data_IF_145424538724
#
_entry.id   IF_145424538724
#
_cell.length_a   1.000
_cell.length_b   1.000
_cell.length_c   1.000
_cell.angle_alpha   90.00
_cell.angle_beta   90.00
_cell.angle_gamma   90.00
#
_symmetry.space_group_name_H-M   'P 1'
#
loop_
_entity.id
_entity.type
_entity.pdbx_description
1 polymer ?
#
# COMPACT_ATOMS: atom_id res chain seq x y z
N UNK A 1 7.93 -15.93 6.49
CA UNK A 1 8.40 -15.84 5.12
C UNK A 1 9.16 -16.95 4.65
N UNK A 2 8.78 -17.66 3.64
CA UNK A 2 8.97 -19.26 3.20
C UNK A 2 10.83 -18.89 2.23
N UNK A 3 10.92 -17.78 1.99
CA UNK A 3 11.70 -17.66 0.60
C UNK A 3 12.85 -16.44 0.99
N UNK A 4 12.57 -15.61 2.27
CA UNK A 4 13.38 -14.06 2.66
C UNK A 4 12.64 -13.04 1.81
N UNK A 5 11.93 -13.49 0.84
CA UNK A 5 11.56 -12.41 0.06
C UNK A 5 10.63 -10.83 0.74
N UNK A 6 10.84 -9.74 0.59
CA UNK A 6 9.70 -9.30 0.84
C UNK A 6 8.33 -8.96 0.14
N UNK A 7 6.81 -8.92 0.81
CA UNK A 7 5.91 -8.73 0.34
C UNK A 7 5.33 -7.71 0.36
N UNK A 8 5.53 -7.02 -1.35
CA UNK A 8 4.36 -5.84 -1.46
C UNK A 8 2.96 -5.99 -2.36
N UNK A 9 1.58 -5.78 -1.71
CA UNK A 9 0.74 -6.11 -2.83
C UNK A 9 0.46 -4.80 -3.47
N UNK A 10 0.02 -4.77 -4.47
CA UNK A 10 -0.49 -3.93 -5.69
C UNK A 10 -1.59 -3.64 -5.31
N UNK A 11 -2.87 -3.05 -4.57
CA UNK A 11 -3.89 -3.26 -4.32
C UNK A 11 -4.60 -1.99 -5.48
N UNK A 12 -4.04 -1.31 -5.51
CA UNK A 12 -4.31 -0.21 -6.34
C UNK A 12 -6.09 -0.21 -6.66
N UNK A 13 -6.81 -1.27 -7.54
CA UNK A 13 -8.40 -1.07 -7.45
C UNK A 13 -8.51 -1.95 -6.37
N UNK A 14 -8.13 -3.24 -5.69
CA UNK A 14 -8.59 -4.36 -4.68
C UNK A 14 -8.46 -3.36 -3.07
N UNK A 15 -7.82 -2.26 -3.09
CA UNK A 15 -7.58 -1.75 -1.70
C UNK A 15 -8.73 -1.14 -0.95
N UNK A 16 -9.72 -0.72 -1.70
CA UNK A 16 -11.01 0.07 -0.88
C UNK A 16 -11.80 -0.89 -0.61
N UNK A 17 -11.73 -2.06 -1.10
CA UNK A 17 -12.47 -3.29 -0.33
C UNK A 17 -12.49 -3.24 1.18
N UNK A 18 -11.57 -2.56 1.49
CA UNK A 18 -11.37 -2.60 3.45
C UNK A 18 -12.75 -1.78 3.83
N UNK A 19 -13.22 -1.00 2.71
CA UNK A 19 -14.41 0.12 3.42
C UNK A 19 -15.43 -0.80 3.36
N UNK A 20 -15.54 -1.98 2.73
CA UNK A 20 -17.10 -2.88 2.93
C UNK A 20 -16.93 -3.67 3.79
N UNK A 21 -17.90 -3.82 4.92
CA UNK A 21 -18.26 -5.09 5.37
C UNK A 21 -18.77 -6.22 4.75
N UNK A 22 -18.86 -6.19 3.63
CA UNK A 22 -19.57 -7.73 2.99
C UNK A 22 -17.85 -7.84 1.93
N UNK A 23 -17.18 -6.93 1.58
CA UNK A 23 -15.65 -7.67 0.77
C UNK A 23 -14.53 -7.44 1.59
N UNK A 24 -14.25 -6.67 2.75
CA UNK A 24 -13.05 -6.88 3.25
C UNK A 24 -12.42 -8.11 3.63
N UNK A 25 -13.53 -9.21 4.02
CA UNK A 25 -12.63 -10.39 4.13
C UNK A 25 -12.01 -11.25 3.09
N UNK A 26 -12.27 -10.57 2.12
CA UNK A 26 -11.52 -11.03 0.73
C UNK A 26 -10.41 -10.70 0.73
N UNK A 27 -9.56 -9.68 1.57
CA UNK A 27 -8.83 -9.12 1.48
C UNK A 27 -7.75 -9.90 3.04
N UNK A 28 -8.08 -10.66 3.44
CA UNK A 28 -7.73 -11.87 4.27
C UNK A 28 -6.13 -12.15 4.01
N UNK A 29 -5.10 -12.11 4.87
CA UNK A 29 -3.94 -12.01 4.34
C UNK A 29 -2.82 -10.75 3.93
N UNK A 30 -3.85 -9.50 3.96
CA UNK A 30 -3.22 -8.20 3.71
C UNK A 30 -1.72 -7.81 4.47
N UNK A 31 -2.27 -7.98 5.60
CA UNK A 31 -1.46 -8.06 6.82
C UNK A 31 0.31 -8.82 6.66
N UNK A 32 0.01 -9.94 6.00
CA UNK A 32 1.22 -10.30 5.77
C UNK A 32 2.26 -9.40 4.65
N UNK A 33 1.90 -8.47 3.94
CA UNK A 33 2.91 -7.74 3.79
C UNK A 33 3.30 -6.63 4.18
N UNK A 34 5.05 -6.28 3.09
CA UNK A 34 5.49 -5.57 4.80
C UNK A 34 4.99 -3.74 3.83
N UNK A 35 4.17 -3.92 2.54
CA UNK A 35 3.93 -2.80 2.19
C UNK A 35 2.97 -2.97 1.57
N UNK A 36 1.92 -2.09 1.33
CA UNK A 36 0.64 -2.20 0.38
C UNK A 36 0.25 -0.92 -0.52
N UNK A 37 0.03 -1.01 -1.71
CA UNK A 37 -0.64 0.56 -2.38
C UNK A 37 -1.97 0.46 -2.63
N UNK A 38 -2.81 1.30 -2.64
CA UNK A 38 -4.20 1.81 -3.41
C UNK A 38 -4.50 2.98 -4.10
N UNK A 39 -5.15 2.84 -4.87
CA UNK A 39 -5.91 3.94 -5.52
C UNK A 39 -6.91 4.52 -5.17
N UNK A 40 -6.86 5.57 -4.63
CA UNK A 40 -8.07 6.32 -4.29
C UNK A 40 -8.86 7.31 -5.62
N UNK A 41 -8.31 7.48 -6.78
CA UNK A 41 -8.71 7.86 -8.15
C UNK A 41 -9.28 6.81 -8.57
N UNK A 42 -9.13 5.32 -8.25
CA UNK A 42 -10.08 4.15 -9.05
C UNK A 42 -11.08 4.18 -8.26
N UNK A 43 -11.02 3.48 -7.27
CA UNK A 43 -12.70 3.47 -6.28
C UNK A 43 -12.73 3.85 -4.68
N UNK A 44 -12.17 5.07 -4.40
CA UNK A 44 -12.30 6.15 -3.86
C UNK A 44 -12.79 7.32 -3.66
N UNK A 45 -13.34 8.18 -5.22
CA UNK A 45 -13.84 8.88 -5.77
C UNK A 45 -13.27 9.98 -5.33
N UNK A 46 -11.66 10.37 -5.70
CA UNK A 46 -10.56 11.28 -5.68
C UNK A 46 -10.54 11.82 -7.20
N UNK A 47 -10.55 12.54 -7.90
CA UNK A 47 -9.56 13.14 -8.84
C UNK A 47 -7.75 12.59 -9.10
N UNK A 48 -7.70 12.52 -10.59
CA UNK A 48 -6.05 12.11 -10.90
C UNK A 48 -5.27 12.93 -9.57
N UNK A 49 -4.17 13.38 -8.93
CA UNK A 49 -3.82 11.86 -8.98
C UNK A 49 -4.22 11.54 -7.68
N UNK A 50 -4.50 10.75 -6.87
CA UNK A 50 -4.53 9.82 -5.68
C UNK A 50 -4.65 8.88 -5.22
N UNK A 51 -3.47 8.35 -4.42
CA UNK A 51 -2.93 7.24 -3.85
C UNK A 51 -2.36 7.23 -2.70
N UNK A 52 -2.61 5.72 -2.35
CA UNK A 52 -1.81 5.64 -0.80
C UNK A 52 -0.94 4.66 -0.79
N UNK A 53 0.09 5.10 -0.43
CA UNK A 53 1.11 4.12 0.30
C UNK A 53 0.80 3.46 1.82
N UNK A 54 0.88 2.42 2.37
CA UNK A 54 0.73 2.15 3.67
C UNK A 54 2.05 0.99 3.70
N UNK A 55 3.10 0.94 5.00
CA UNK A 55 4.12 0.31 5.34
C UNK A 55 3.65 -0.13 6.78
N UNK A 56 3.94 -1.66 7.01
CA UNK A 56 4.43 -2.12 7.90
C UNK A 56 4.82 -1.63 9.59
N UNK A 57 5.95 -0.48 8.80
CA UNK A 57 7.18 -0.39 9.55
C UNK A 57 7.72 0.90 8.72
N UNK A 58 7.41 2.25 9.84
CA UNK A 58 7.83 3.75 8.88
C UNK A 58 9.24 3.68 8.49
N UNK A 59 9.61 2.55 9.51
CA UNK A 59 11.43 2.64 9.37
C UNK A 59 11.94 2.51 7.61
N UNK A 60 10.58 1.79 7.13
CA UNK A 60 10.79 0.98 5.15
C UNK A 60 10.84 2.44 4.41
N UNK A 61 10.33 4.11 5.45
CA UNK A 61 10.55 5.13 4.62
C UNK A 61 11.70 5.76 4.73
N UNK A 62 12.62 5.52 5.39
CA UNK A 62 14.02 6.23 5.51
C UNK A 62 14.66 6.72 4.68
N UNK A 63 13.97 5.50 3.47
CA UNK A 63 14.92 6.35 1.93
C UNK A 63 14.91 7.26 1.16
N UNK A 64 13.35 7.65 1.54
CA UNK A 64 12.23 8.72 0.87
C UNK A 64 12.89 9.91 1.84
N UNK A 65 13.87 10.22 2.73
CA UNK A 65 14.05 11.22 3.65
C UNK A 65 15.42 11.55 3.22
N UNK A 66 16.20 10.59 2.25
CA UNK A 66 17.21 11.19 1.87
C UNK A 66 17.19 12.75 1.14
N UNK A 67 18.06 13.69 2.08
CA UNK A 67 18.95 14.66 1.08
C UNK A 67 19.99 14.85 1.15
N UNK A 68 20.10 14.74 -0.26
CA UNK A 68 21.80 15.19 -0.57
C UNK A 68 21.51 16.16 -1.49
N UNK A 69 22.65 17.16 -0.88
CA UNK A 69 23.66 17.87 -2.52
C UNK A 69 23.82 17.35 -3.57
N UNK A 70 22.94 17.32 -4.80
CA UNK A 70 23.01 16.54 -5.75
C UNK A 70 23.83 17.73 -6.38
N UNK A 71 24.77 17.55 -7.13
CA UNK A 71 25.80 18.30 -7.42
C UNK A 71 25.16 19.38 -8.45
#
# INVERSE_FOLDING_TARGET
KRYGAELHVDAAYGGPLLFSERLAPRLAGLDRAVSVTFDLHKLGWQPVAAGVLAVADTALLAPLSLRTDYL
#
